data_IF_177909810192
#
_entry.id   IF_177909810192
#
_cell.length_a   1.000
_cell.length_b   1.000
_cell.length_c   1.000
_cell.angle_alpha   90.00
_cell.angle_beta   90.00
_cell.angle_gamma   90.00
#
_symmetry.space_group_name_H-M   'P 1'
#
loop_
_entity.id
_entity.type
_entity.pdbx_description
1 polymer ?
#
# COMPACT_ATOMS: atom_id res chain seq x y z
N UNK A 1 7.25 -12.72 16.68
CA UNK A 1 6.49 -11.93 15.84
C UNK A 1 5.43 -12.69 16.01
N UNK A 2 4.19 -12.53 16.18
CA UNK A 2 3.23 -13.41 15.57
C UNK A 2 2.94 -13.58 14.16
N UNK A 3 3.59 -13.09 13.53
CA UNK A 3 3.44 -13.24 11.89
C UNK A 3 4.08 -14.08 11.57
N UNK A 4 4.69 -13.94 12.06
CA UNK A 4 6.00 -15.82 11.79
C UNK A 4 5.40 -16.89 11.37
N UNK A 5 5.28 -17.63 12.45
CA UNK A 5 4.26 -18.48 12.10
C UNK A 5 3.26 -19.52 11.45
N UNK A 6 2.54 -17.64 11.07
CA UNK A 6 1.56 -17.74 10.20
C UNK A 6 2.04 -17.83 8.64
N UNK A 7 3.16 -17.33 8.45
CA UNK A 7 3.81 -17.15 7.04
C UNK A 7 4.52 -18.48 7.12
N UNK A 8 5.41 -19.26 8.24
CA UNK A 8 5.97 -20.34 8.04
C UNK A 8 4.21 -21.63 7.24
N UNK A 9 3.15 -21.15 8.16
CA UNK A 9 2.18 -22.17 7.41
C UNK A 9 1.63 -21.80 5.81
N UNK A 10 1.47 -20.96 5.53
CA UNK A 10 1.24 -20.44 4.36
C UNK A 10 2.29 -21.00 2.90
N UNK A 11 3.60 -20.72 3.77
CA UNK A 11 4.82 -21.15 2.49
C UNK A 11 4.60 -22.46 2.36
N UNK A 12 4.48 -23.19 3.85
CA UNK A 12 4.26 -24.89 3.40
C UNK A 12 2.93 -25.44 2.73
N UNK A 13 2.21 -24.58 2.82
CA UNK A 13 0.55 -24.99 2.21
C UNK A 13 0.38 -24.02 0.50
N UNK A 14 1.89 -23.16 0.47
CA UNK A 14 1.78 -23.09 -1.05
C UNK A 14 0.75 -22.07 -1.44
N UNK A 15 0.04 -21.09 -0.08
CA UNK A 15 -0.32 -20.10 -0.35
C UNK A 15 0.14 -18.20 -0.36
N UNK A 16 0.59 -17.85 -1.75
CA UNK A 16 1.64 -16.92 -1.97
C UNK A 16 0.73 -15.90 -0.81
N UNK A 17 2.24 -15.02 -0.51
CA UNK A 17 2.07 -13.83 0.32
C UNK A 17 2.17 -12.91 -0.64
N UNK A 18 1.03 -11.56 -1.59
CA UNK A 18 1.50 -10.55 -1.92
C UNK A 18 1.15 -9.01 -1.54
N UNK A 19 2.26 -8.83 -1.17
CA UNK A 19 2.34 -7.33 -1.07
C UNK A 19 2.09 -6.45 -1.55
N UNK A 20 1.06 -5.28 -0.96
CA UNK A 20 -0.20 -4.50 -1.65
C UNK A 20 0.48 -3.11 -0.83
N UNK A 21 1.56 -1.99 -1.03
CA UNK A 21 1.81 -1.36 -0.33
C UNK A 21 1.93 0.21 -1.03
N UNK A 22 2.12 1.32 -0.38
CA UNK A 22 2.11 2.83 -0.39
C UNK A 22 3.47 3.13 -0.58
N UNK A 23 4.16 2.43 -0.54
CA UNK A 23 5.62 1.87 -0.06
C UNK A 23 6.20 1.97 -1.68
N UNK A 24 7.35 2.53 -1.99
CA UNK A 24 8.49 2.45 -2.97
C UNK A 24 8.82 0.84 -3.23
N UNK A 25 9.35 0.72 -4.22
CA UNK A 25 9.80 -0.56 -4.99
C UNK A 25 11.25 -0.82 -3.73
N UNK A 26 12.06 0.49 -4.11
CA UNK A 26 12.96 0.49 -2.77
C UNK A 26 12.87 0.28 -1.65
N UNK A 27 11.91 0.26 -0.97
CA UNK A 27 11.81 0.56 0.57
C UNK A 27 10.83 -1.33 0.43
N UNK A 28 10.51 -1.47 -0.59
CA UNK A 28 9.62 -2.54 -0.42
C UNK A 28 10.77 -4.02 -0.81
N UNK A 29 11.80 -3.68 -1.44
CA UNK A 29 13.07 -4.32 -1.87
C UNK A 29 14.22 -4.48 -0.35
N UNK A 30 14.07 -3.67 0.55
CA UNK A 30 14.69 -3.73 1.59
C UNK A 30 14.26 -4.26 2.76
N UNK A 31 12.65 -4.33 3.04
CA UNK A 31 12.50 -5.22 3.83
C UNK A 31 11.89 -6.62 3.26
N UNK A 32 11.81 -6.86 1.95
CA UNK A 32 11.74 -8.12 1.54
C UNK A 32 12.46 -9.21 2.16
N UNK A 33 13.95 -9.12 1.91
CA UNK A 33 15.15 -9.70 2.21
C UNK A 33 14.64 -10.70 3.61
N UNK A 34 14.15 -9.59 4.86
CA UNK A 34 14.10 -10.69 5.72
C UNK A 34 12.96 -10.95 6.07
N UNK A 35 12.14 -10.84 4.83
CA UNK A 35 10.61 -12.10 4.72
C UNK A 35 11.00 -13.20 3.83
N UNK A 36 12.02 -13.20 2.96
CA UNK A 36 12.34 -14.25 2.05
C UNK A 36 11.36 -14.46 1.12
N UNK A 37 10.75 -13.35 0.96
CA UNK A 37 9.23 -13.43 -0.05
C UNK A 37 9.49 -12.97 -1.26
N UNK A 38 9.46 -13.99 -2.17
CA UNK A 38 10.04 -13.65 -3.80
C UNK A 38 8.27 -13.56 -4.84
N UNK A 39 7.47 -13.57 -4.15
CA UNK A 39 6.35 -13.62 -4.83
C UNK A 39 6.00 -12.06 -5.72
N UNK A 40 5.14 -11.99 -6.58
CA UNK A 40 5.20 -10.51 -7.28
C UNK A 40 4.58 -9.60 -6.06
N UNK A 41 5.05 -8.09 -6.04
CA UNK A 41 4.23 -7.35 -5.38
C UNK A 41 3.83 -5.87 -6.23
N UNK A 42 2.90 -5.02 -5.31
CA UNK A 42 2.56 -4.37 -5.80
C UNK A 42 2.84 -2.52 -4.64
N UNK A 43 3.24 -1.91 -5.78
CA UNK A 43 3.92 -0.66 -5.13
C UNK A 43 2.77 0.61 -5.11
N UNK A 44 2.97 1.89 -4.47
CA UNK A 44 3.07 3.04 -4.84
C UNK A 44 1.65 2.99 -5.01
N UNK A 45 0.47 2.42 -4.01
CA UNK A 45 -1.19 2.52 -3.66
C UNK A 45 -1.72 1.77 -5.04
N UNK A 46 -1.13 0.47 -6.00
CA UNK A 46 -1.57 0.25 -6.82
C UNK A 46 -1.29 0.48 -8.56
N UNK A 47 -0.10 1.58 -8.25
CA UNK A 47 0.71 1.87 -9.50
C UNK A 47 1.07 0.94 -10.32
N UNK A 48 1.94 -0.14 -9.37
CA UNK A 48 2.67 -1.26 -11.00
C UNK A 48 2.88 -2.39 -9.91
N UNK A 49 2.71 -3.46 -10.48
CA UNK A 49 3.23 -5.11 -9.81
C UNK A 49 4.87 -4.59 -10.40
N UNK A 50 5.16 -5.49 -9.75
CA UNK A 50 6.53 -6.03 -10.25
C UNK A 50 6.52 -7.71 -9.93
N UNK A 51 7.12 -7.88 -10.89
CA UNK A 51 7.01 -10.00 -11.24
C UNK A 51 8.81 -9.69 -11.57
N UNK A 52 9.61 -10.20 -10.33
CA UNK A 52 11.32 -10.35 -11.06
C UNK A 52 11.48 -8.82 -11.61
N UNK A 53 11.68 -8.78 -13.14
CA UNK A 53 12.07 -7.69 -13.75
C UNK A 53 10.86 -7.49 -14.32
N UNK A 54 9.39 -8.32 -14.44
CA UNK A 54 8.19 -7.93 -15.45
C UNK A 54 8.03 -6.41 -14.40
N UNK A 55 7.44 -5.60 -15.10
CA UNK A 55 6.49 -4.50 -14.52
C UNK A 55 5.58 -4.61 -15.42
N UNK A 56 3.99 -4.14 -14.61
CA UNK A 56 2.90 -3.98 -15.16
C UNK A 56 2.04 -2.31 -14.51
N UNK A 57 2.02 -1.85 -15.11
CA UNK A 57 1.62 -0.15 -14.84
C UNK A 57 0.20 -0.06 -15.08
N UNK A 58 -0.51 0.42 -13.93
CA UNK A 58 -1.78 0.84 -13.93
C UNK A 58 -2.23 2.15 -13.22
N UNK A 59 -0.68 2.79 -13.10
CA UNK A 59 -0.84 4.57 -13.08
C UNK A 59 -0.07 5.31 -14.24
N UNK A 60 0.59 5.87 -14.11
CA UNK A 60 1.10 7.44 -14.60
C UNK A 60 2.58 7.53 -14.24
N UNK A 61 3.45 7.93 -15.16
CA UNK A 61 4.98 8.02 -14.59
C UNK A 61 4.81 9.57 -13.40
N UNK A 62 5.66 9.22 -12.88
CA UNK A 62 6.22 10.67 -11.77
C UNK A 62 6.63 11.59 -12.36
N UNK A 63 7.06 11.72 -13.87
CA UNK A 63 7.64 12.86 -14.76
C UNK A 63 6.30 13.28 -15.35
N UNK A 64 5.37 12.60 -15.69
CA UNK A 64 3.81 13.46 -16.15
C UNK A 64 3.05 13.73 -14.97
N UNK A 65 3.18 13.19 -13.59
CA UNK A 65 2.75 13.74 -12.49
C UNK A 65 3.11 15.26 -12.38
N UNK A 66 4.71 15.32 -12.37
CA UNK A 66 5.43 16.54 -11.80
C UNK A 66 5.20 17.64 -13.16
N UNK A 67 5.09 17.27 -14.36
CA UNK A 67 4.78 17.88 -15.15
C UNK A 67 3.26 18.16 -15.20
N UNK A 68 2.19 17.76 -14.66
CA UNK A 68 1.05 18.25 -14.37
C UNK A 68 0.83 19.39 -13.49
N UNK A 69 1.98 19.16 -12.57
CA UNK A 69 1.94 19.66 -11.10
C UNK A 69 2.11 21.22 -11.41
N UNK A 70 3.48 21.60 -12.13
CA UNK A 70 4.00 22.61 -12.51
C UNK A 70 2.75 23.94 -13.00
N UNK A 71 2.01 23.30 -13.64
CA UNK A 71 1.29 24.61 -13.97
C UNK A 71 0.08 24.99 -12.24
N UNK A 72 0.02 24.28 -11.06
CA UNK A 72 -0.72 24.49 -10.28
C UNK A 72 0.20 25.07 -9.16
N UNK A 73 1.46 25.21 -9.47
CA UNK A 73 2.11 25.86 -8.32
C UNK A 73 2.41 27.37 -8.54
N UNK A 74 1.66 28.16 -9.52
CA UNK A 74 1.51 29.35 -8.80
C UNK A 74 0.25 29.99 -8.59
N UNK A 75 -0.97 28.90 -8.39
CA UNK A 75 -1.95 29.76 -7.32
C UNK A 75 -2.25 28.71 -6.47
N UNK A 76 -1.42 27.73 -5.75
CA UNK A 76 -1.32 26.93 -4.97
C UNK A 76 0.18 26.52 -3.91
N UNK A 77 0.04 26.68 -2.46
CA UNK A 77 1.43 26.55 -2.10
C UNK A 77 1.12 25.05 -1.38
N UNK A 78 2.44 24.29 -2.16
CA UNK A 78 3.23 23.18 -1.45
C UNK A 78 4.36 22.65 -1.77
N UNK A 79 5.09 21.94 -1.35
CA UNK A 79 6.32 20.98 -1.78
C UNK A 79 5.87 19.57 -1.65
N UNK A 80 6.43 19.20 -2.93
CA UNK A 80 6.81 18.10 -2.88
C UNK A 80 8.00 17.29 -2.73
N UNK A 81 8.23 16.13 -2.36
CA UNK A 81 9.81 15.37 -2.47
C UNK A 81 10.39 15.84 -3.71
N UNK A 82 9.89 15.97 -4.69
CA UNK A 82 10.76 16.08 -5.63
C UNK A 82 11.22 18.05 -5.77
N UNK A 83 10.55 18.57 -4.61
CA UNK A 83 11.69 19.92 -4.43
C UNK A 83 12.32 20.26 -3.29
N UNK A 84 12.46 19.08 -2.44
CA UNK A 84 13.23 19.26 -1.73
C UNK A 84 14.93 18.07 -1.91
N UNK A 85 15.63 18.06 -0.90
CA UNK A 85 16.53 16.74 -0.92
C UNK A 85 15.95 15.82 0.46
N UNK A 86 16.90 15.02 0.53
CA UNK A 86 16.56 13.98 1.49
C UNK A 86 16.18 14.20 3.14
N UNK A 87 17.38 15.22 3.36
CA UNK A 87 17.47 16.13 4.94
C UNK A 87 16.72 16.53 5.28
N UNK A 88 15.56 17.06 4.57
CA UNK A 88 14.35 17.83 4.37
C UNK A 88 13.47 16.37 4.71
N UNK A 89 13.24 15.37 3.74
CA UNK A 89 12.72 14.07 3.85
C UNK A 89 12.17 13.58 5.33
N UNK A 90 13.13 13.76 5.79
CA UNK A 90 13.82 13.34 6.76
C UNK A 90 13.37 13.95 8.25
N UNK A 91 13.16 14.72 8.21
CA UNK A 91 12.61 15.91 8.80
C UNK A 91 11.04 15.49 8.73
N UNK A 92 10.19 15.84 7.81
CA UNK A 92 9.37 15.41 7.41
C UNK A 92 8.42 13.88 7.99
N UNK A 93 9.56 13.31 7.84
CA UNK A 93 9.15 11.60 7.64
C UNK A 93 9.04 10.97 9.59
N UNK A 94 10.72 11.57 9.98
CA UNK A 94 11.63 10.76 11.12
C UNK A 94 11.90 9.88 10.56
N UNK A 95 12.16 9.28 9.29
CA UNK A 95 13.25 8.36 8.69
C UNK A 95 14.70 8.36 8.92
N UNK A 96 15.14 8.00 9.23
CA UNK A 96 16.69 7.68 8.83
C UNK A 96 17.09 7.54 7.35
N UNK A 97 18.11 8.47 6.69
CA UNK A 97 18.78 8.52 6.05
C UNK A 97 18.27 7.30 4.47
N UNK A 98 18.80 6.36 4.80
CA UNK A 98 18.94 5.32 4.25
C UNK A 98 17.25 4.99 3.64
N UNK A 99 16.13 5.35 4.91
CA UNK A 99 14.93 4.61 4.65
C UNK A 99 14.30 6.00 3.67
N UNK A 100 14.82 7.49 4.13
CA UNK A 100 14.15 8.50 3.26
C UNK A 100 14.58 8.46 1.98
N UNK A 101 15.92 8.12 1.56
CA UNK A 101 16.14 7.91 0.51
C UNK A 101 15.72 6.97 -0.44
N UNK A 102 14.82 5.96 -0.04
CA UNK A 102 14.52 4.58 -0.49
C UNK A 102 12.95 5.37 -0.94
N UNK A 103 11.98 6.10 0.34
CA UNK A 103 10.87 6.51 0.15
C UNK A 103 10.84 7.99 -0.73
N UNK A 104 11.96 8.44 -1.27
CA UNK A 104 11.76 9.32 -2.15
C UNK A 104 11.94 9.16 -3.85
N UNK A 105 12.66 7.66 -4.12
CA UNK A 105 12.79 6.93 -5.21
C UNK A 105 11.28 6.25 -5.37
N UNK A 106 10.75 7.38 -5.88
CA UNK A 106 9.04 6.78 -6.46
C UNK A 106 9.18 6.86 -8.07
N UNK A 107 8.13 6.07 -8.10
CA UNK A 107 7.79 6.11 -9.97
C UNK A 107 6.86 6.60 -10.39
N UNK A 108 5.57 6.60 -9.49
CA UNK A 108 4.25 6.68 -10.05
C UNK A 108 3.51 7.59 -8.93
N UNK A 109 4.00 8.17 -8.08
CA UNK A 109 3.63 9.67 -7.35
C UNK A 109 4.64 10.19 -6.63
N UNK A 110 3.68 11.32 -6.29
CA UNK A 110 4.39 12.55 -5.56
C UNK A 110 3.80 12.53 -4.29
N UNK A 111 4.41 12.90 -3.52
CA UNK A 111 4.19 12.93 -1.80
C UNK A 111 4.42 14.70 -2.12
N UNK A 112 3.09 15.23 -1.25
CA UNK A 112 3.23 17.10 -1.06
C UNK A 112 2.70 17.66 0.45
N UNK A 113 3.43 18.36 0.69
CA UNK A 113 3.37 18.74 2.05
C UNK A 113 2.51 19.71 2.14
N UNK A 114 0.94 20.18 2.29
CA UNK A 114 0.14 20.94 1.85
C UNK A 114 0.40 22.47 2.32
N UNK A 115 0.75 23.96 2.00
CA UNK A 115 0.91 24.83 2.74
C UNK A 115 -0.05 25.80 2.56
N UNK A 116 -1.02 25.64 2.28
CA UNK A 116 -2.52 26.20 2.01
C UNK A 116 -3.71 26.01 2.59
N UNK A 117 -4.49 27.02 2.31
CA UNK A 117 -5.89 26.10 3.14
C UNK A 117 -6.58 25.19 3.13
N UNK A 118 -7.85 24.64 3.62
CA UNK A 118 -8.81 23.61 3.41
C UNK A 118 -9.24 23.55 2.04
N UNK A 119 -9.84 25.22 1.54
CA UNK A 119 -10.55 25.52 0.61
C UNK A 119 -9.76 25.67 -0.79
N UNK A 120 -8.44 25.38 -0.62
CA UNK A 120 -7.36 25.60 -1.18
C UNK A 120 -7.04 24.25 -2.15
N UNK A 121 -7.06 23.62 -0.78
CA UNK A 121 -6.47 21.99 -1.03
C UNK A 121 -8.08 21.33 -1.96
N UNK A 122 -9.28 21.78 -1.94
CA UNK A 122 -10.46 21.12 -2.21
C UNK A 122 -9.81 21.21 -3.33
N UNK A 123 -10.17 22.64 -3.91
CA UNK A 123 -10.46 23.30 -5.29
C UNK A 123 -8.57 22.53 -6.10
N UNK A 124 -7.68 22.55 -5.36
CA UNK A 124 -6.10 21.28 -6.28
C UNK A 124 -6.42 20.46 -6.18
N UNK A 125 -7.52 19.63 -5.20
CA UNK A 125 -8.14 18.12 -5.68
C UNK A 125 -8.83 17.53 -6.94
N UNK A 126 -9.71 18.74 -6.98
CA UNK A 126 -10.80 18.68 -8.13
C UNK A 126 -9.46 19.41 -9.33
N UNK A 127 -8.75 20.01 -9.78
CA UNK A 127 -8.36 20.64 -10.62
C UNK A 127 -7.05 19.27 -11.03
N UNK A 128 -6.33 18.72 -9.81
CA UNK A 128 -5.67 17.30 -10.05
C UNK A 128 -6.86 16.24 -10.44
N UNK A 129 -7.53 16.35 -10.39
CA UNK A 129 -8.92 15.26 -11.09
C UNK A 129 -9.25 15.45 -12.43
N UNK A 130 -9.25 17.12 -12.93
CA UNK A 130 -9.54 17.31 -14.25
C UNK A 130 -8.69 17.05 -15.08
N UNK A 131 -7.34 16.56 -14.67
CA UNK A 131 -6.25 16.86 -15.42
C UNK A 131 -5.78 14.76 -15.48
N UNK A 132 -6.60 14.17 -15.37
CA UNK A 132 -6.93 12.27 -15.10
C UNK A 132 -5.93 11.61 -14.02
N UNK A 133 -5.78 12.56 -12.72
CA UNK A 133 -5.33 12.44 -11.88
C UNK A 133 -5.64 11.63 -10.74
N UNK A 134 -5.48 11.71 -9.88
CA UNK A 134 -6.44 11.92 -8.26
C UNK A 134 -5.08 12.58 -7.23
N UNK A 135 -5.85 12.61 -5.54
CA UNK A 135 -4.55 12.95 -4.73
C UNK A 135 -5.75 11.45 -3.54
N UNK A 136 -4.30 11.33 -2.63
CA UNK A 136 -4.67 10.99 -1.71
C UNK A 136 -4.05 10.85 -0.47
N UNK A 137 -5.10 11.43 0.56
CA UNK A 137 -4.58 12.05 1.99
C UNK A 137 -4.25 10.77 2.55
N UNK A 138 -2.90 10.92 3.03
CA UNK A 138 -2.16 9.56 3.80
C UNK A 138 -0.78 10.12 5.00
N UNK A 139 -1.89 10.74 6.33
CA UNK A 139 -1.27 10.98 7.39
C UNK A 139 -0.80 12.19 6.90
N UNK A 140 0.52 12.80 7.19
CA UNK A 140 0.59 14.46 6.58
C UNK A 140 0.60 14.79 5.48
N UNK A 141 0.76 13.83 4.54
CA UNK A 141 0.90 13.98 3.06
C UNK A 141 0.03 14.05 1.84
N UNK A 142 -0.37 14.47 1.37
CA UNK A 142 -1.29 14.65 0.27
C UNK A 142 -0.38 14.18 -1.04
N UNK A 143 -0.90 12.70 -1.28
CA UNK A 143 -0.13 11.62 -2.79
C UNK A 143 -1.09 12.68 -3.70
N UNK A 144 -0.29 12.76 -4.86
CA UNK A 144 -0.59 12.88 -6.16
C UNK A 144 -0.40 11.44 -6.92
N UNK A 145 -0.87 10.88 -7.45
CA UNK A 145 -0.92 9.62 -8.14
C UNK A 145 -2.20 9.56 -9.86
N UNK A 146 -1.75 8.41 -10.50
CA UNK A 146 -2.87 8.24 -11.79
C UNK A 146 -4.03 7.71 -11.13
N UNK A 147 -4.69 7.29 -11.85
CA UNK A 147 -6.30 7.19 -11.77
C UNK A 147 -6.23 5.26 -11.72
N UNK A 148 -5.56 5.24 -10.40
CA UNK A 148 -5.05 3.96 -9.64
C UNK A 148 -5.60 3.76 -8.17
N UNK A 149 -5.67 2.25 -7.98
CA UNK A 149 -5.72 2.21 -6.35
C UNK A 149 -5.42 0.76 -6.22
N UNK A 150 -5.45 0.32 -5.05
CA UNK A 150 -5.24 -1.04 -4.20
C UNK A 150 -6.04 -2.29 -5.03
N UNK A 151 -7.09 -2.06 -5.91
CA UNK A 151 -7.82 -3.06 -5.90
C UNK A 151 -7.68 -3.37 -7.53
N UNK A 152 -7.21 -2.19 -8.39
CA UNK A 152 -6.81 -2.97 -9.83
C UNK A 152 -5.86 -3.54 -9.89
N UNK A 153 -4.62 -3.73 -9.63
CA UNK A 153 -3.65 -4.74 -9.88
C UNK A 153 -4.17 -6.25 -9.13
N UNK A 154 -5.39 -6.50 -8.08
CA UNK A 154 -5.39 -7.97 -7.88
C UNK A 154 -6.44 -8.20 -9.01
N UNK A 155 -6.70 -7.28 -9.40
CA UNK A 155 -8.07 -8.10 -10.99
C UNK A 155 -6.93 -8.62 -12.02
N UNK A 156 -5.82 -7.94 -12.00
CA UNK A 156 -4.87 -8.53 -13.02
C UNK A 156 -3.99 -10.07 -12.39
N UNK A 157 -3.69 -10.05 -11.11
CA UNK A 157 -3.54 -11.02 -10.66
C UNK A 157 -4.60 -12.13 -10.23
N UNK A 158 -5.38 -12.27 -10.73
CA UNK A 158 -7.04 -13.30 -10.53
C UNK A 158 -6.01 -14.04 -11.46
N UNK A 159 -6.63 -15.55 -10.69
CA UNK A 159 -6.59 -16.88 -11.75
C UNK A 159 -7.73 -17.22 -11.59
N UNK A 160 -8.19 -18.48 -12.33
CA UNK A 160 -9.37 -19.11 -12.05
C UNK A 160 -8.87 -20.17 -10.99
N UNK A 161 -10.10 -19.80 -10.13
CA UNK A 161 -10.17 -21.44 -9.00
C UNK A 161 -9.27 -20.71 -8.34
N UNK A 162 -8.58 -19.90 -8.11
CA UNK A 162 -8.35 -19.35 -6.63
C UNK A 162 -8.46 -18.16 -6.31
N UNK A 163 -9.07 -18.48 -4.85
CA UNK A 163 -9.47 -17.22 -4.10
C UNK A 163 -8.32 -16.67 -3.63
N UNK A 164 -8.71 -14.89 -3.49
CA UNK A 164 -7.59 -13.75 -2.95
C UNK A 164 -8.43 -13.48 -1.84
N UNK A 165 -7.75 -13.10 -1.18
CA UNK A 165 -7.96 -13.18 0.38
C UNK A 165 -6.81 -11.51 0.63
N UNK A 166 -7.46 -10.76 0.65
CA UNK A 166 -7.12 -9.37 1.01
C UNK A 166 -7.08 -8.79 2.83
N UNK A 167 -6.55 -7.87 3.75
CA UNK A 167 -6.29 -7.61 4.47
C UNK A 167 -5.33 -6.15 4.58
N UNK A 168 -6.40 -5.37 4.98
CA UNK A 168 -6.25 -4.12 5.30
C UNK A 168 -6.94 -2.86 6.66
N UNK A 169 -6.54 -2.07 6.85
CA UNK A 169 -6.48 -1.43 7.79
C UNK A 169 -6.76 0.20 7.59
N UNK A 170 -7.03 0.75 6.49
CA UNK A 170 -6.46 2.30 6.15
C UNK A 170 -7.91 2.44 4.36
N UNK A 171 -8.07 3.53 4.53
CA UNK A 171 -9.45 3.86 3.21
C UNK A 171 -8.20 3.43 2.24
N UNK A 172 -7.17 3.60 1.78
CA UNK A 172 -6.74 3.35 0.81
C UNK A 172 -6.38 1.74 1.12
N UNK A 173 -6.97 1.27 1.35
CA UNK A 173 -7.07 -0.14 1.50
C UNK A 173 -8.64 -1.14 0.73
N UNK A 174 -9.57 0.35 0.98
CA UNK A 174 -10.53 -0.48 0.96
C UNK A 174 -11.05 -0.98 -0.64
N UNK A 175 -10.13 -0.62 -1.47
CA UNK A 175 -10.95 -0.82 -3.07
C UNK A 175 -10.14 -2.67 -3.10
N UNK A 176 -8.56 -2.90 -2.56
CA UNK A 176 -8.22 -4.11 -1.81
C UNK A 176 -9.41 -5.03 -1.78
N UNK A 177 -9.89 -4.40 -0.48
CA UNK A 177 -10.69 -5.05 0.39
C UNK A 177 -11.90 -5.66 -0.49
N UNK A 178 -12.11 -4.63 -1.42
CA UNK A 178 -14.00 -4.76 -1.95
C UNK A 178 -13.46 -5.85 -3.51
N UNK A 179 -12.32 -5.58 -4.25
CA UNK A 179 -11.68 -6.61 -5.02
C UNK A 179 -11.50 -7.92 -4.70
N UNK A 180 -11.06 -8.27 -3.23
CA UNK A 180 -11.39 -9.75 -2.82
C UNK A 180 -12.36 -10.54 -2.72
N UNK A 181 -12.39 -11.77 -2.56
CA UNK A 181 -13.22 -13.06 -2.61
C UNK A 181 -13.19 -12.78 -1.03
N UNK A 182 -12.29 -12.34 -0.26
CA UNK A 182 -12.40 -12.32 1.09
C UNK A 182 -11.78 -10.92 1.73
N UNK A 183 -12.14 -10.06 2.07
CA UNK A 183 -12.10 -8.53 2.58
C UNK A 183 -12.19 -8.70 3.92
N UNK A 184 -11.05 -8.82 4.78
CA UNK A 184 -10.64 -8.47 6.18
C UNK A 184 -10.02 -7.10 6.86
N UNK A 185 -10.81 -6.59 7.41
CA UNK A 185 -10.25 -5.24 7.81
C UNK A 185 -8.96 -5.61 9.41
N UNK A 186 -8.39 -5.19 9.13
CA UNK A 186 -7.96 -4.97 10.51
C UNK A 186 -7.83 -3.54 11.22
N UNK A 187 -7.95 -4.25 12.14
CA UNK A 187 -8.42 -3.30 13.78
C UNK A 187 -7.10 -2.12 13.32
N UNK A 188 -6.95 -0.90 13.46
CA UNK A 188 -5.89 0.13 13.17
C UNK A 188 -5.84 0.12 15.01
N UNK A 189 -4.52 0.48 14.93
CA UNK A 189 -4.59 1.02 16.40
C UNK A 189 -5.14 3.07 16.48
N UNK A 190 -5.27 2.79 17.57
CA UNK A 190 -6.32 4.00 18.23
C UNK A 190 -7.84 3.68 17.83
N UNK A 191 -8.85 4.83 17.82
CA UNK A 191 -10.00 4.75 17.66
C UNK A 191 -10.45 4.67 16.29
N UNK A 192 -9.71 5.01 15.55
CA UNK A 192 -9.91 4.37 14.15
C UNK A 192 -10.44 3.61 13.38
N UNK A 193 -11.76 3.82 12.91
CA UNK A 193 -12.49 2.31 12.17
C UNK A 193 -12.73 2.62 10.61
N UNK A 194 -12.09 1.69 10.04
CA UNK A 194 -12.22 1.61 8.89
C UNK A 194 -14.02 1.04 7.97
N UNK A 195 -14.53 1.87 8.17
CA UNK A 195 -16.17 1.73 7.46
C UNK A 195 -15.87 0.71 6.45
N UNK A 196 -15.83 -0.15 5.97
CA UNK A 196 -16.25 -1.26 5.49
C UNK A 196 -17.89 -2.59 5.55
N UNK A 197 -18.57 -2.75 4.76
CA UNK A 197 -19.73 -3.26 4.87
C UNK A 197 -19.35 -4.97 4.43
N UNK A 198 -20.23 -5.93 5.37
CA UNK A 198 -20.18 -7.29 5.24
C UNK A 198 -18.32 -7.81 4.56
N UNK A 199 -17.43 -7.43 5.53
CA UNK A 199 -16.55 -7.75 5.19
C UNK A 199 -16.02 -8.34 7.12
N UNK A 200 -14.88 -9.31 6.91
CA UNK A 200 -14.11 -9.60 8.26
C UNK A 200 -13.76 -8.59 9.27
N UNK A 201 -13.63 -8.91 10.39
CA UNK A 201 -12.80 -7.91 11.19
C UNK A 201 -11.50 -8.87 12.07
N UNK A 202 -10.80 -8.19 12.39
CA UNK A 202 -9.95 -8.76 13.37
C UNK A 202 -10.39 -7.82 14.90
N UNK A 203 -10.18 -8.33 15.94
CA UNK A 203 -10.49 -7.79 17.12
C UNK A 203 -9.28 -7.51 17.87
N UNK A 204 -7.76 -7.78 17.46
CA UNK A 204 -6.40 -7.59 17.68
C UNK A 204 -5.98 -6.09 16.73
N UNK A 205 -5.13 -5.23 16.82
CA UNK A 205 -4.55 -4.70 16.09
C UNK A 205 -3.17 -5.18 15.21
N UNK A 206 -3.12 -4.53 14.27
CA UNK A 206 -1.87 -4.47 13.38
C UNK A 206 -1.42 -5.89 13.23
N UNK A 207 -0.03 -6.05 13.92
CA UNK A 207 0.47 -7.71 13.69
C UNK A 207 0.12 -8.64 13.61
N UNK A 208 -0.93 -8.38 15.07
CA UNK A 208 -1.69 -9.66 15.87
C UNK A 208 -2.80 -9.36 15.40
N UNK A 209 -3.76 -8.71 14.72
CA UNK A 209 -4.89 -9.03 14.16
C UNK A 209 -4.71 -9.17 12.62
N UNK A 210 -3.74 -9.57 12.47
CA UNK A 210 -3.39 -9.68 10.71
C UNK A 210 -3.13 -11.40 11.08
N UNK A 211 -2.29 -11.87 11.65
CA UNK A 211 -2.16 -13.16 12.64
C UNK A 211 -3.08 -13.64 13.00
N UNK A 212 -4.33 -13.12 13.97
CA UNK A 212 -5.53 -13.42 14.37
C UNK A 212 -6.38 -14.27 12.58
N UNK A 213 -6.20 -13.08 11.81
CA UNK A 213 -7.45 -13.26 10.94
C UNK A 213 -6.57 -14.24 10.02
N UNK A 214 -5.64 -14.52 9.42
CA UNK A 214 -5.48 -15.63 8.77
C UNK A 214 -4.72 -16.62 9.35
N UNK A 215 -5.10 -17.06 10.67
CA UNK A 215 -4.70 -18.14 11.27
C UNK A 215 -6.46 -19.27 11.19
N UNK A 216 -7.50 -18.01 11.55
CA UNK A 216 -9.25 -18.23 11.63
C UNK A 216 -9.10 -18.74 10.11
N UNK A 217 -8.85 -18.08 9.04
CA UNK A 217 -9.22 -18.02 7.47
C UNK A 217 -8.31 -19.51 6.74
N UNK A 218 -6.67 -19.63 7.53
CA UNK A 218 -6.52 -20.77 7.52
C UNK A 218 -6.79 -22.44 7.91
N UNK A 219 -7.31 -22.44 8.70
CA UNK A 219 -7.75 -23.41 10.03
C UNK A 219 -9.23 -23.45 9.19
N UNK A 220 -10.40 -22.18 8.27
CA UNK A 220 -11.53 -22.81 7.73
C UNK A 220 -11.49 -23.54 6.64
N UNK A 221 -10.15 -23.11 6.21
CA UNK A 221 -9.67 -23.89 4.53
C UNK A 221 -9.10 -25.25 4.85
N UNK A 222 -9.19 -25.78 6.35
CA UNK A 222 -8.54 -26.49 6.82
C UNK A 222 -7.20 -27.20 6.60
N UNK A 223 -6.56 -25.66 6.47
CA UNK A 223 -4.83 -26.01 6.13
C UNK A 223 -4.25 -26.59 7.14
N UNK A 224 -3.08 -27.41 6.99
CA UNK A 224 -2.53 -27.97 8.25
C UNK A 224 -1.43 -27.07 9.18
N UNK A 225 -1.20 -27.66 10.07
CA UNK A 225 -0.07 -26.88 10.94
C UNK A 225 1.15 -27.72 10.21
N UNK A 226 2.28 -27.27 10.57
CA UNK A 226 3.38 -28.01 10.45
C UNK A 226 3.76 -28.55 11.41
N UNK A 227 4.01 -30.24 11.56
CA UNK A 227 3.99 -30.79 12.69
C UNK A 227 5.80 -31.21 12.46
N UNK A 228 6.19 -29.52 13.53
CA UNK A 228 7.58 -29.85 13.76
C UNK A 228 7.91 -31.18 14.25
N UNK A 229 8.37 -32.06 13.49
CA UNK A 229 8.79 -33.30 14.38
C UNK A 229 10.57 -32.54 14.69
N UNK A 230 10.29 -32.70 16.01
CA UNK A 230 11.48 -32.27 17.07
C UNK A 230 11.84 -33.59 16.81
N UNK A 231 13.03 -33.98 16.19
CA UNK A 231 14.05 -35.48 16.11
C UNK A 231 15.04 -34.43 16.71
#
# INVERSE_FOLDING_TARGET
DPVLPVLDRMDEAGVPLIVNTSKTRAEWLALRGDLGNLEPYIVENGSAIYDGEEVQTFGVSRVEILESLKSLRPKFKFKGYSDVGVPEIMQWTGLERQSAERSADRHFSEPLVWQDSLEKEEEFCELVKERGLKTLRGGRFLHVLGQTDKGKPLEHLRKENVAIIALGDRPNDLAMLEAADIGVVIKAPGDYILEAVDMLRSTETGPRGWAEMMTQILDQFQIPYSTINNG
#
